data_IF_624711467042
#
_entry.id   IF_624711467042
#
_cell.length_a   1.000
_cell.length_b   1.000
_cell.length_c   1.000
_cell.angle_alpha   90.00
_cell.angle_beta   90.00
_cell.angle_gamma   90.00
#
_symmetry.space_group_name_H-M   'P 1'
#
loop_
_entity.id
_entity.type
_entity.pdbx_description
1 polymer ?
#
# COMPACT_ATOMS: atom_id res chain seq x y z
N UNK A 1 25.63 -5.65 -9.66
CA UNK A 1 25.24 -6.31 -8.88
C UNK A 1 25.96 -5.44 -7.43
N UNK A 2 25.43 -3.83 -6.85
CA UNK A 2 26.01 -3.40 -6.00
C UNK A 2 25.77 -4.10 -4.63
N UNK A 3 26.91 -3.93 -4.01
CA UNK A 3 27.01 -4.44 -2.29
C UNK A 3 25.90 -3.20 -1.94
N UNK A 4 24.65 -4.10 -0.89
CA UNK A 4 23.55 -3.54 -1.14
C UNK A 4 24.14 -3.94 0.76
N UNK A 5 24.65 -2.19 1.23
CA UNK A 5 24.57 -1.94 2.37
C UNK A 5 23.85 -2.30 3.52
N UNK A 6 24.13 -3.41 4.13
CA UNK A 6 23.09 -3.91 5.11
C UNK A 6 22.58 -2.33 6.23
N UNK A 7 20.81 -2.64 5.76
CA UNK A 7 20.28 -1.72 6.40
C UNK A 7 19.92 -2.28 7.66
N UNK A 8 20.00 -0.88 8.80
CA UNK A 8 19.62 -1.17 10.46
C UNK A 8 18.11 -0.33 10.54
N UNK A 9 17.39 -0.93 12.02
CA UNK A 9 16.26 -0.65 12.37
C UNK A 9 16.89 1.13 12.46
N UNK A 10 17.18 1.68 13.31
CA UNK A 10 17.36 2.91 13.61
C UNK A 10 18.32 3.93 12.70
N UNK A 11 18.24 3.72 10.93
CA UNK A 11 19.02 4.19 10.16
C UNK A 11 17.86 5.15 9.74
N UNK A 12 18.19 6.66 9.14
CA UNK A 12 17.25 7.59 8.97
C UNK A 12 16.91 6.61 7.44
N UNK A 13 15.44 7.47 7.41
CA UNK A 13 15.07 7.20 6.32
C UNK A 13 14.99 7.41 5.08
N UNK A 14 15.75 8.77 5.37
CA UNK A 14 16.80 8.82 3.41
C UNK A 14 17.72 7.54 3.08
N UNK A 15 18.33 6.69 3.74
CA UNK A 15 19.15 5.30 3.54
C UNK A 15 18.42 4.79 2.81
N UNK A 16 16.67 4.84 2.36
CA UNK A 16 16.09 4.13 1.34
C UNK A 16 16.28 4.62 -0.17
N UNK A 17 16.38 4.10 -1.22
CA UNK A 17 16.86 4.39 -2.41
C UNK A 17 15.16 5.56 -2.79
N UNK A 18 15.13 6.70 -3.14
CA UNK A 18 14.11 7.47 -3.40
C UNK A 18 13.70 8.11 -2.86
N UNK A 19 13.99 8.24 -1.42
CA UNK A 19 13.96 8.96 -0.16
C UNK A 19 14.66 10.33 0.17
N UNK A 20 14.25 11.65 -0.63
CA UNK A 20 15.07 12.59 -0.62
C UNK A 20 14.49 13.33 0.08
N UNK A 21 14.93 14.74 0.54
CA UNK A 21 14.49 15.07 1.81
C UNK A 21 12.86 15.83 1.44
N UNK A 22 12.65 15.77 0.78
CA UNK A 22 11.13 16.31 0.35
C UNK A 22 10.31 15.23 0.24
N UNK A 23 10.78 13.93 0.48
CA UNK A 23 10.10 12.83 0.98
C UNK A 23 10.32 12.46 2.09
N UNK A 24 11.19 12.57 2.88
CA UNK A 24 11.19 12.30 3.86
C UNK A 24 10.87 12.99 4.96
N UNK A 25 10.65 14.60 4.45
CA UNK A 25 9.58 15.75 4.95
C UNK A 25 8.25 15.51 5.42
N UNK A 26 7.56 14.55 3.91
CA UNK A 26 6.29 14.20 4.07
C UNK A 26 6.27 12.75 4.98
N UNK A 27 6.96 11.96 5.12
CA UNK A 27 6.72 10.82 5.97
C UNK A 27 6.93 11.49 7.43
N UNK A 28 7.89 12.65 7.60
CA UNK A 28 7.75 12.79 9.06
C UNK A 28 6.83 13.28 9.67
N UNK A 29 5.90 13.88 8.84
CA UNK A 29 4.19 14.20 9.14
C UNK A 29 3.47 12.90 9.53
N UNK A 30 3.77 11.58 9.23
CA UNK A 30 3.61 10.82 9.47
C UNK A 30 4.16 10.58 10.95
N UNK A 31 4.99 11.00 11.60
CA UNK A 31 5.86 10.61 12.55
C UNK A 31 7.10 9.17 12.31
N UNK A 32 7.49 9.36 11.01
CA UNK A 32 8.47 8.68 10.45
C UNK A 32 9.92 9.50 9.70
N UNK A 33 10.54 8.84 10.45
CA UNK A 33 11.96 9.39 10.79
C UNK A 33 13.13 8.33 10.45
N UNK A 34 12.64 7.32 10.95
CA UNK A 34 13.68 5.83 10.74
C UNK A 34 13.21 4.95 10.12
N UNK A 35 13.40 3.88 9.61
CA UNK A 35 13.45 2.48 9.17
C UNK A 35 12.61 1.43 10.19
N UNK A 36 12.73 2.10 11.25
CA UNK A 36 11.62 1.09 12.47
C UNK A 36 10.34 2.22 11.77
N UNK A 37 10.51 3.15 12.29
CA UNK A 37 9.21 3.89 11.88
C UNK A 37 8.19 3.07 10.53
N UNK A 38 9.21 3.32 10.09
CA UNK A 38 8.46 2.77 8.62
C UNK A 38 7.44 1.38 8.59
N UNK A 39 8.98 0.19 9.53
CA UNK A 39 8.40 -1.17 8.98
C UNK A 39 7.07 -1.08 10.29
N UNK A 40 7.38 -0.11 11.66
CA UNK A 40 5.53 -0.03 12.89
C UNK A 40 5.04 0.49 12.02
N UNK A 41 4.68 1.85 11.11
CA UNK A 41 3.58 2.26 10.65
C UNK A 41 2.56 0.95 9.83
N UNK A 42 2.33 -0.04 10.48
CA UNK A 42 1.33 -1.16 10.19
C UNK A 42 0.37 -0.79 8.99
N UNK A 43 0.44 -1.58 8.37
CA UNK A 43 -1.12 -0.84 7.85
C UNK A 43 -2.46 -1.00 8.20
N UNK A 44 -3.80 -0.25 7.98
CA UNK A 44 -4.68 -0.05 8.89
C UNK A 44 -5.54 -1.11 8.10
N UNK A 45 -5.82 -2.00 7.16
CA UNK A 45 -6.71 -2.35 6.19
C UNK A 45 -5.67 -2.99 5.06
N UNK A 46 -6.51 -4.17 4.61
CA UNK A 46 -5.74 -5.18 3.60
C UNK A 46 -7.23 -5.03 2.22
N UNK A 47 -6.32 -5.49 0.86
CA UNK A 47 -7.24 -5.12 -0.20
C UNK A 47 -6.94 -6.53 -0.90
N UNK A 48 -7.82 -7.43 -1.11
CA UNK A 48 -7.43 -8.21 -2.18
C UNK A 48 -7.51 -8.16 -3.87
N UNK A 49 -6.35 -7.63 -3.96
CA UNK A 49 -6.14 -7.63 -6.06
C UNK A 49 -5.81 -8.75 -7.06
N UNK A 50 -6.57 -9.71 -6.33
CA UNK A 50 -6.30 -11.26 -7.10
C UNK A 50 -7.65 -11.63 -7.80
N UNK A 51 -8.84 -10.70 -7.43
CA UNK A 51 -9.97 -11.03 -7.74
C UNK A 51 -10.07 -9.73 -8.84
N UNK A 52 -9.65 -10.18 -10.49
CA UNK A 52 -10.02 -9.45 -11.37
C UNK A 52 -11.79 -9.52 -12.10
N UNK A 53 -12.51 -8.32 -11.97
CA UNK A 53 -13.49 -8.31 -12.21
C UNK A 53 -13.79 -7.93 -13.92
N UNK A 54 -14.83 -8.34 -14.40
CA UNK A 54 -15.19 -7.57 -15.87
C UNK A 54 -15.77 -6.48 -15.86
N UNK A 55 -15.92 -5.40 -16.43
CA UNK A 55 -16.14 -4.28 -16.45
C UNK A 55 -17.74 -4.25 -16.05
N UNK A 56 -18.45 -5.45 -17.01
CA UNK A 56 -19.83 -5.12 -16.45
C UNK A 56 -20.30 -5.55 -15.33
N UNK A 57 -19.62 -6.38 -14.66
CA UNK A 57 -19.88 -6.37 -13.42
C UNK A 57 -19.26 -5.98 -12.61
N UNK A 58 -18.33 -5.60 -12.58
CA UNK A 58 -17.91 -4.47 -11.81
C UNK A 58 -18.99 -3.23 -11.54
N UNK A 59 -19.49 -2.60 -12.56
CA UNK A 59 -20.19 -1.51 -12.30
C UNK A 59 -21.46 -1.36 -11.54
N UNK A 60 -22.10 -2.86 -11.13
CA UNK A 60 -23.10 -3.04 -10.32
C UNK A 60 -22.31 -2.83 -8.83
N UNK A 61 -21.21 -3.47 -8.27
CA UNK A 61 -20.77 -2.89 -7.23
C UNK A 61 -20.59 -1.70 -6.36
N UNK A 62 -21.75 -0.71 -6.56
CA UNK A 62 -21.27 0.98 -6.37
C UNK A 62 -21.07 0.69 -5.27
N UNK A 63 -20.04 1.84 -4.54
CA UNK A 63 -19.18 2.10 -3.90
C UNK A 63 -18.04 1.22 -3.36
N UNK A 64 -18.31 0.17 -3.69
CA UNK A 64 -16.95 -0.75 -3.37
C UNK A 64 -16.06 -0.30 -4.32
N UNK A 65 -14.90 -0.84 -3.61
CA UNK A 65 -13.15 -1.05 -4.20
C UNK A 65 -13.27 -2.50 -4.95
N UNK A 66 -13.02 -2.04 -6.29
CA UNK A 66 -13.02 -3.59 -7.42
C UNK A 66 -11.46 -3.15 -7.90
N UNK A 67 -11.32 -4.27 -8.34
CA UNK A 67 -10.03 -4.46 -9.42
C UNK A 67 -10.23 -4.52 -11.01
N UNK A 68 -9.88 -4.07 -12.04
CA UNK A 68 -10.20 -4.90 -12.87
C UNK A 68 -8.90 -4.54 -14.55
N UNK A 69 -8.85 -5.32 -15.37
CA UNK A 69 -7.89 -5.15 -16.20
C UNK A 69 -8.74 -4.42 -17.31
N UNK A 70 -8.19 -3.38 -17.85
CA UNK A 70 -8.59 -2.63 -19.01
C UNK A 70 -7.51 -2.64 -19.79
N UNK A 71 -8.10 -2.20 -21.62
CA UNK A 71 -6.87 -1.44 -22.16
C UNK A 71 -7.57 0.29 -22.76
N UNK A 72 -6.64 0.67 -21.93
CA UNK A 72 -6.62 2.41 -22.86
C UNK A 72 -7.14 2.69 -23.85
N UNK A 73 -8.51 3.25 -23.80
CA UNK A 73 -8.97 3.62 -25.35
C UNK A 73 -8.85 4.96 -25.30
N UNK A 74 -8.36 6.06 -24.09
CA UNK A 74 -8.09 7.50 -24.80
C UNK A 74 -7.93 8.33 -23.08
N UNK A 75 -7.01 9.05 -22.96
CA UNK A 75 -6.93 9.39 -22.12
C UNK A 75 -7.13 11.35 -22.17
N UNK A 76 -7.46 11.83 -21.57
CA UNK A 76 -7.68 13.58 -21.31
C UNK A 76 -7.76 14.04 -19.79
N UNK A 77 -7.32 15.21 -19.87
CA UNK A 77 -7.06 16.38 -18.86
C UNK A 77 -8.26 17.52 -18.99
N UNK A 78 -9.06 18.13 -18.12
CA UNK A 78 -9.80 18.91 -17.90
C UNK A 78 -9.80 19.62 -17.15
N UNK A 79 -9.78 20.87 -16.70
CA UNK A 79 -10.19 21.84 -16.26
C UNK A 79 -11.54 21.48 -15.48
N UNK A 80 -11.95 21.62 -14.32
CA UNK A 80 -12.82 21.85 -13.03
C UNK A 80 -12.86 23.13 -12.97
N UNK A 81 -13.90 23.76 -12.00
CA UNK A 81 -14.70 24.84 -11.38
C UNK A 81 -13.54 24.47 -10.19
N UNK A 82 -13.25 25.97 -10.28
CA UNK A 82 -11.94 26.44 -9.15
C UNK A 82 -10.43 26.23 -9.57
N UNK A 83 -10.37 26.17 -10.74
CA UNK A 83 -8.79 26.21 -11.27
C UNK A 83 -8.10 24.55 -10.91
N UNK A 84 -9.62 23.34 -10.53
CA UNK A 84 -8.74 22.10 -10.32
C UNK A 84 -8.85 21.24 -11.75
N UNK A 85 -7.48 20.54 -11.56
CA UNK A 85 -7.56 19.52 -13.12
C UNK A 85 -7.98 18.41 -12.72
N UNK A 86 -8.11 17.42 -13.59
CA UNK A 86 -8.58 16.10 -13.73
C UNK A 86 -8.31 15.48 -15.07
N UNK A 87 -8.04 14.38 -14.47
CA UNK A 87 -7.67 13.56 -15.78
C UNK A 87 -8.52 12.36 -15.62
N UNK A 88 -9.47 11.82 -16.64
CA UNK A 88 -10.45 11.05 -17.27
C UNK A 88 -9.44 10.13 -18.31
N UNK A 89 -9.72 8.78 -18.06
CA UNK A 89 -8.86 7.35 -18.59
C UNK A 89 -9.98 6.75 -19.27
N UNK A 90 -10.89 6.98 -20.35
CA UNK A 90 -11.81 5.41 -20.50
C UNK A 90 -10.91 4.32 -20.83
N UNK A 91 -12.01 3.25 -20.53
CA UNK A 91 -10.96 2.04 -19.99
C UNK A 91 -12.18 1.31 -21.01
N UNK A 92 -11.85 0.43 -21.61
CA UNK A 92 -12.55 -0.81 -21.92
C UNK A 92 -12.05 -2.34 -22.05
N UNK A 93 -12.75 -3.40 -21.52
CA UNK A 93 -12.72 -4.70 -21.85
C UNK A 93 -13.83 -5.38 -23.02
N UNK A 94 -13.60 -7.19 -22.71
CA UNK A 94 -14.35 -7.20 -23.31
C UNK A 94 -16.45 -7.39 -22.99
N UNK A 95 -16.42 -6.93 -21.79
CA UNK A 95 -17.66 -6.77 -21.58
C UNK A 95 -18.42 -5.33 -21.26
N UNK A 96 -17.62 -4.52 -21.70
CA UNK A 96 -17.56 -2.99 -21.58
C UNK A 96 -16.73 -2.01 -21.32
N UNK A 97 -17.13 -0.82 -20.80
CA UNK A 97 -16.68 0.59 -21.24
C UNK A 97 -16.64 1.00 -19.55
N UNK A 98 -15.49 1.72 -19.10
CA UNK A 98 -15.75 2.71 -17.70
C UNK A 98 -14.76 3.51 -17.83
N UNK A 99 -14.70 5.01 -16.96
CA UNK A 99 -14.14 6.13 -17.21
C UNK A 99 -13.22 5.49 -15.94
N UNK A 100 -12.21 6.11 -15.85
CA UNK A 100 -11.22 6.61 -14.03
C UNK A 100 -10.98 7.75 -14.19
N UNK A 101 -11.30 8.18 -13.22
CA UNK A 101 -11.38 9.82 -12.89
C UNK A 101 -10.07 9.95 -11.91
N UNK A 102 -9.46 10.74 -12.33
CA UNK A 102 -8.33 11.51 -11.21
C UNK A 102 -8.31 13.04 -10.84
N UNK A 103 -8.58 13.36 -9.68
CA UNK A 103 -8.93 14.42 -9.31
C UNK A 103 -7.38 15.35 -9.28
N UNK A 104 -7.54 16.42 -9.13
CA UNK A 104 -5.90 17.46 -9.51
C UNK A 104 -4.84 16.55 -9.67
N UNK A 105 -4.96 15.61 -10.48
CA UNK A 105 -4.46 14.81 -11.07
C UNK A 105 -3.74 15.26 -13.06
N UNK A 106 -4.07 16.64 -13.02
CA UNK A 106 -4.27 16.66 -14.62
C UNK A 106 -3.01 16.17 -15.92
N UNK A 107 -2.51 15.77 -14.98
CA UNK A 107 -1.10 15.65 -15.94
C UNK A 107 -0.50 14.13 -16.25
N UNK A 108 -1.83 13.58 -15.19
CA UNK A 108 -1.46 12.22 -15.23
C UNK A 108 -1.88 12.15 -16.70
N UNK A 109 -2.97 12.13 -17.40
CA UNK A 109 -3.27 11.38 -18.84
C UNK A 109 -2.19 11.34 -19.73
N UNK A 110 -0.93 11.75 -19.47
CA UNK A 110 0.40 12.05 -20.35
C UNK A 110 0.75 10.03 -19.93
N UNK A 111 0.43 9.78 -18.66
CA UNK A 111 1.02 8.40 -18.36
C UNK A 111 0.36 7.68 -19.36
N UNK A 112 -0.66 7.66 -19.72
CA UNK A 112 -2.08 6.27 -20.30
C UNK A 112 -1.79 6.56 -21.80
N UNK A 113 -1.29 5.68 -22.57
CA UNK A 113 -0.62 5.71 -23.74
C UNK A 113 -2.73 4.47 -24.48
N UNK A 114 -3.41 5.40 -25.15
CA UNK A 114 -3.80 4.21 -26.24
C UNK A 114 -3.66 3.35 -26.63
N UNK A 115 -4.24 2.11 -26.24
CA UNK A 115 -3.85 0.80 -26.86
C UNK A 115 -2.57 0.12 -25.87
N UNK A 116 -2.79 0.52 -24.67
CA UNK A 116 -1.95 0.18 -23.47
C UNK A 116 -2.92 -0.41 -22.13
N UNK A 117 -2.86 -1.94 -21.89
CA UNK A 117 -3.47 -2.61 -20.95
C UNK A 117 -3.13 -2.13 -19.30
N UNK A 118 -3.68 -2.25 -18.94
CA UNK A 118 -3.48 -1.88 -17.21
C UNK A 118 -4.76 -2.37 -16.42
N UNK A 119 -4.43 -2.66 -14.73
CA UNK A 119 -4.91 -2.92 -13.81
C UNK A 119 -5.24 -1.69 -13.07
N UNK A 120 -6.43 -1.85 -12.50
CA UNK A 120 -6.49 -0.61 -12.37
C UNK A 120 -7.76 -0.73 -11.39
N UNK A 121 -7.64 -0.48 -9.85
CA UNK A 121 -8.09 -0.65 -9.18
C UNK A 121 -8.99 0.45 -7.88
N UNK A 122 -9.95 0.38 -7.50
CA UNK A 122 -10.47 1.50 -6.77
C UNK A 122 -12.04 1.19 -6.52
N UNK A 123 -13.06 2.60 -5.83
CA UNK A 123 -13.82 2.76 -5.65
C UNK A 123 -14.97 3.31 -7.06
N UNK A 124 -15.91 2.07 -7.23
CA UNK A 124 -17.01 2.49 -8.02
C UNK A 124 -18.17 3.56 -7.96
N UNK A 125 -17.81 4.37 -8.42
CA UNK A 125 -18.76 5.39 -8.10
C UNK A 125 -19.63 6.24 -9.63
N UNK A 126 -19.58 7.39 -9.80
CA UNK A 126 -20.14 8.09 -10.99
C UNK A 126 -19.35 9.36 -11.42
N UNK A 127 -19.61 9.60 -12.40
CA UNK A 127 -19.01 10.96 -12.96
C UNK A 127 -19.27 10.24 -14.60
N UNK A 128 -20.25 11.36 -14.71
CA UNK A 128 -21.24 11.35 -16.22
C UNK A 128 -21.25 9.90 -16.52
N UNK A 129 -22.00 9.08 -15.85
CA UNK A 129 -22.03 7.68 -15.91
C UNK A 129 -20.59 7.00 -15.21
N UNK A 130 -20.84 5.65 -15.03
CA UNK A 130 -20.14 4.89 -14.00
C UNK A 130 -18.42 4.91 -14.13
N UNK A 131 -18.12 5.37 -13.00
CA UNK A 131 -16.45 5.47 -12.89
C UNK A 131 -15.47 4.95 -11.88
N UNK A 132 -14.58 4.77 -11.87
CA UNK A 132 -13.70 4.63 -10.87
C UNK A 132 -13.01 5.93 -10.50
N UNK A 133 -13.34 5.87 -8.90
CA UNK A 133 -12.86 7.36 -8.55
C UNK A 133 -11.15 7.36 -7.58
N UNK A 134 -10.50 7.92 -8.33
CA UNK A 134 -9.04 7.73 -8.46
C UNK A 134 -8.72 6.90 -8.09
N UNK A 135 -8.68 5.98 -8.86
CA UNK A 135 -8.24 4.08 -8.73
C UNK A 135 -6.57 4.15 -8.77
N UNK A 136 -5.94 3.46 -7.97
CA UNK A 136 -4.62 3.22 -8.03
C UNK A 136 -4.45 2.22 -9.28
N UNK A 137 -3.59 2.63 -10.23
CA UNK A 137 -3.35 2.10 -11.81
C UNK A 137 -1.76 1.59 -11.72
N UNK A 138 -1.35 -0.06 -12.67
CA UNK A 138 -0.44 -0.34 -13.08
C UNK A 138 -0.89 -0.56 -14.45
N UNK A 139 0.16 -0.09 -15.33
CA UNK A 139 0.64 -0.82 -16.73
C UNK A 139 1.13 -2.14 -16.54
N UNK A 140 0.46 -3.03 -17.65
CA UNK A 140 1.24 -3.85 -17.83
C UNK A 140 2.37 -3.97 -19.12
N UNK A 141 3.21 -3.19 -18.92
CA UNK A 141 4.03 -2.75 -20.02
C UNK A 141 5.19 -3.65 -19.77
N UNK A 142 5.18 -4.90 -19.71
CA UNK A 142 6.12 -6.24 -19.80
C UNK A 142 6.93 -6.49 -18.37
N UNK A 143 7.24 -5.11 -17.93
CA UNK A 143 8.34 -5.28 -16.48
C UNK A 143 8.03 -5.75 -15.39
N UNK A 144 8.90 -6.37 -15.08
CA UNK A 144 8.54 -7.13 -13.89
C UNK A 144 8.94 -6.66 -12.25
N UNK A 145 8.38 -5.35 -12.47
CA UNK A 145 8.71 -4.08 -11.23
C UNK A 145 7.58 -4.43 -10.35
N UNK A 146 6.09 -4.42 -11.54
CA UNK A 146 4.74 -4.21 -11.04
C UNK A 146 3.98 -5.25 -10.06
N UNK A 147 4.86 -6.52 -9.42
CA UNK A 147 4.15 -7.24 -9.44
C UNK A 147 4.12 -7.35 -7.69
N UNK A 148 4.46 -5.65 -7.33
CA UNK A 148 4.43 -5.45 -5.35
C UNK A 148 2.76 -5.23 -5.29
N UNK A 149 1.68 -4.41 -6.27
CA UNK A 149 0.96 -3.89 -6.10
C UNK A 149 -0.25 -4.82 -6.91
N UNK A 150 -0.18 -5.61 -7.59
CA UNK A 150 -1.28 -6.38 -8.23
C UNK A 150 -1.48 -8.44 -7.83
N UNK A 151 -2.46 -9.27 -8.10
CA UNK A 151 -2.50 -10.13 -8.17
C UNK A 151 -2.18 -11.00 -6.70
N UNK A 152 -2.03 -10.31 -5.68
CA UNK A 152 -1.75 -10.28 -4.19
C UNK A 152 -2.93 -9.29 -3.16
N UNK A 153 -2.77 -10.02 -1.84
CA UNK A 153 -3.45 -9.02 -0.78
C UNK A 153 -2.74 -8.20 -0.69
N UNK A 154 -2.97 -7.09 -1.00
CA UNK A 154 -1.83 -5.31 -0.82
C UNK A 154 -2.35 -4.93 0.72
N UNK A 155 -1.66 -4.26 1.31
CA UNK A 155 -1.64 -3.56 2.73
C UNK A 155 -2.26 -2.41 2.09
N UNK A 156 -3.23 -1.62 2.63
CA UNK A 156 -3.42 0.05 2.50
C UNK A 156 -3.02 0.63 3.85
N UNK A 157 -2.28 1.57 3.79
CA UNK A 157 -1.63 2.67 4.51
C UNK A 157 -2.39 3.73 4.86
N UNK A 158 -2.47 4.26 6.67
CA UNK A 158 -2.69 5.47 6.56
C UNK A 158 -1.60 6.76 5.85
N UNK A 159 -2.47 7.49 4.77
CA UNK A 159 -1.07 8.24 3.91
C UNK A 159 -1.84 10.03 4.70
N UNK A 160 -0.34 10.73 4.41
CA UNK A 160 -0.81 12.43 4.64
C UNK A 160 -1.17 12.57 3.00
N UNK A 161 -1.00 13.82 2.96
CA UNK A 161 -1.17 14.31 1.29
C UNK A 161 -0.17 14.22 0.57
N UNK A 162 -0.04 13.93 -0.82
CA UNK A 162 0.61 13.58 -1.82
C UNK A 162 1.74 12.18 -1.74
N UNK A 163 1.82 11.57 -0.32
CA UNK A 163 2.04 9.94 -0.51
C UNK A 163 0.94 9.27 -1.07
N UNK A 164 1.83 8.42 -1.45
CA UNK A 164 1.07 7.45 -2.57
C UNK A 164 0.97 6.18 -2.08
N UNK A 165 0.08 4.93 -1.67
CA UNK A 165 -0.25 3.54 -1.09
C UNK A 165 1.42 2.40 -2.20
N UNK A 166 1.57 3.00 -3.41
CA UNK A 166 2.23 2.43 -3.98
C UNK A 166 3.60 3.01 -3.80
N UNK A 167 4.08 4.18 -3.52
CA UNK A 167 5.27 4.61 -2.66
C UNK A 167 5.36 3.98 -1.42
N UNK A 168 4.65 3.79 0.00
CA UNK A 168 4.96 3.05 0.86
C UNK A 168 5.13 1.87 0.71
N UNK A 169 4.23 1.00 -0.38
CA UNK A 169 4.57 -0.36 -0.15
C UNK A 169 6.54 -0.33 -0.84
N UNK A 170 6.53 0.47 -2.34
CA UNK A 170 7.85 0.12 -2.66
C UNK A 170 8.99 0.59 -1.37
N UNK A 171 8.57 1.42 -0.44
CA UNK A 171 9.87 1.68 0.29
C UNK A 171 9.89 0.21 1.47
N UNK A 172 8.95 0.11 1.89
CA UNK A 172 8.48 -0.86 3.38
C UNK A 172 9.34 -2.57 2.54
N UNK A 173 8.70 -2.70 0.95
CA UNK A 173 9.13 -3.94 0.53
C UNK A 173 10.77 -3.93 0.57
N UNK A 174 11.20 -3.10 0.01
CA UNK A 174 12.89 -2.26 0.12
C UNK A 174 13.59 -2.62 1.20
N UNK A 175 12.96 -2.14 2.71
CA UNK A 175 13.51 -2.08 3.68
C UNK A 175 13.20 -3.35 4.00
N UNK A 176 12.30 -4.47 4.11
CA UNK A 176 12.07 -6.01 4.53
C UNK A 176 13.17 -6.78 3.69
N UNK A 177 13.48 -6.34 2.55
CA UNK A 177 14.67 -6.60 1.42
C UNK A 177 15.88 -6.72 1.88
N UNK A 178 16.56 -5.82 2.57
CA UNK A 178 17.47 -5.12 2.81
C UNK A 178 17.99 -4.97 4.16
N UNK A 179 16.93 -5.59 5.36
CA UNK A 179 17.72 -5.72 6.77
C UNK A 179 17.49 -6.74 6.38
N UNK A 180 18.12 -7.32 7.91
CA UNK A 180 18.58 -8.88 8.61
C UNK A 180 17.44 -9.37 9.39
N UNK A 181 16.80 -10.12 9.01
CA UNK A 181 15.80 -11.13 10.15
C UNK A 181 16.25 -10.73 10.99
N UNK A 182 17.31 -11.25 11.40
CA UNK A 182 18.23 -11.59 12.74
C UNK A 182 18.18 -10.25 13.26
N UNK A 183 18.25 -9.02 13.08
CA UNK A 183 18.67 -7.81 13.72
C UNK A 183 16.92 -7.44 14.35
N UNK A 184 16.40 -7.84 14.17
CA UNK A 184 14.49 -7.63 14.94
C UNK A 184 14.50 -8.99 16.14
N UNK A 185 14.50 -7.81 17.27
CA UNK A 185 14.46 -8.53 18.37
C UNK A 185 12.95 -9.07 18.69
N UNK A 186 13.12 -10.15 18.98
CA UNK A 186 11.26 -10.68 19.51
C UNK A 186 11.68 -10.37 21.41
N UNK A 187 10.62 -9.17 21.75
CA UNK A 187 10.51 -8.77 22.96
C UNK A 187 9.48 -9.70 23.66
N UNK A 188 8.52 -10.52 22.89
CA UNK A 188 7.78 -11.72 23.62
C UNK A 188 8.18 -12.88 23.45
N UNK A 189 8.46 -13.54 24.95
CA UNK A 189 9.14 -14.47 25.57
C UNK A 189 8.34 -15.77 24.54
N UNK A 190 9.06 -16.53 24.19
CA UNK A 190 8.45 -17.72 22.96
C UNK A 190 7.30 -18.45 23.39
N UNK A 191 7.31 -18.61 25.12
CA UNK A 191 5.85 -19.33 25.39
C UNK A 191 4.94 -18.65 25.37
N UNK A 192 4.91 -17.10 24.89
CA UNK A 192 3.69 -16.27 24.57
C UNK A 192 3.42 -16.34 23.94
N UNK A 193 4.16 -16.30 22.74
CA UNK A 193 3.87 -16.27 21.36
C UNK A 193 3.17 -18.06 20.82
N UNK A 194 3.79 -18.62 21.54
CA UNK A 194 3.52 -20.19 21.09
C UNK A 194 1.99 -20.60 21.70
N UNK A 195 1.50 -19.86 23.11
CA UNK A 195 0.11 -20.11 23.63
C UNK A 195 -0.74 -19.18 22.32
N UNK A 196 -0.47 -18.05 22.06
CA UNK A 196 -1.25 -17.24 21.49
C UNK A 196 -1.25 -17.57 19.77
N UNK A 197 -0.25 -18.35 19.58
CA UNK A 197 -0.36 -19.02 17.88
C UNK A 197 0.34 -17.77 17.27
N UNK A 198 1.16 -16.69 17.71
CA UNK A 198 1.76 -15.60 17.24
C UNK A 198 3.26 -16.22 16.58
N UNK A 199 3.58 -15.25 15.22
CA UNK A 199 4.34 -15.58 14.17
C UNK A 199 5.47 -14.41 15.35
N UNK A 200 6.99 -15.06 14.98
CA UNK A 200 7.93 -14.29 15.26
C UNK A 200 8.00 -12.54 14.88
N UNK A 201 8.46 -12.08 15.61
CA UNK A 201 8.57 -10.63 15.39
C UNK A 201 8.87 -10.70 13.74
N UNK A 202 9.80 -10.61 13.71
CA UNK A 202 10.56 -11.03 11.97
C UNK A 202 9.50 -10.79 10.79
N UNK A 203 9.00 -12.45 10.99
CA UNK A 203 8.06 -13.02 10.29
C UNK A 203 6.87 -12.30 10.13
N UNK A 204 6.10 -12.00 11.43
CA UNK A 204 5.30 -11.13 11.95
C UNK A 204 5.45 -10.17 10.77
N UNK A 205 6.00 -8.86 11.04
CA UNK A 205 6.62 -7.62 10.34
C UNK A 205 6.11 -8.51 8.45
N UNK A 206 6.88 -9.05 8.29
CA UNK A 206 6.85 -10.03 6.56
C UNK A 206 5.41 -9.96 6.59
N UNK A 207 4.12 -10.67 7.26
CA UNK A 207 2.91 -10.79 7.02
C UNK A 207 2.45 -10.25 7.19
N UNK A 208 2.55 -8.98 8.03
CA UNK A 208 1.83 -7.58 8.64
C UNK A 208 1.77 -6.69 6.89
N UNK A 209 2.85 -6.88 6.40
CA UNK A 209 3.32 -5.99 4.92
C UNK A 209 2.77 -6.43 3.90
N UNK A 210 3.22 -7.71 3.49
CA UNK A 210 2.99 -8.38 2.21
C UNK A 210 2.34 -10.18 2.54
N UNK A 211 1.21 -10.19 3.10
CA UNK A 211 0.48 -11.54 3.34
C UNK A 211 0.03 -12.27 2.33
N UNK A 212 0.12 -13.13 2.48
CA UNK A 212 -0.28 -14.18 1.38
C UNK A 212 -1.88 -14.08 1.36
N UNK A 213 -2.73 -14.07 2.47
CA UNK A 213 -3.72 -14.04 3.08
C UNK A 213 -4.89 -13.26 3.46
N UNK A 214 -5.43 -12.44 3.48
CA UNK A 214 -5.45 -10.98 4.65
C UNK A 214 -5.68 -11.53 5.66
N UNK A 215 -5.92 -12.75 6.09
CA UNK A 215 -5.54 -13.61 7.57
C UNK A 215 -4.61 -13.09 8.12
N UNK A 216 -3.71 -13.47 7.39
CA UNK A 216 -2.29 -13.51 8.15
C UNK A 216 -1.80 -12.20 8.43
N UNK A 217 -1.99 -11.15 7.48
CA UNK A 217 -1.84 -9.69 7.36
C UNK A 217 -2.77 -9.06 9.09
N UNK A 218 -3.65 -9.76 8.94
CA UNK A 218 -4.65 -9.62 10.08
C UNK A 218 -4.01 -10.09 11.60
N UNK A 219 -3.70 -11.19 11.70
CA UNK A 219 -3.16 -11.52 12.33
C UNK A 219 -1.40 -11.55 13.16
N UNK A 220 -0.73 -11.10 12.10
CA UNK A 220 0.37 -10.40 12.37
C UNK A 220 -0.11 -9.23 12.82
N UNK A 221 -0.32 -8.30 12.80
CA UNK A 221 -1.11 -6.74 13.23
C UNK A 221 -1.70 -7.11 14.45
N UNK A 222 -2.29 -8.14 14.74
CA UNK A 222 -3.16 -8.25 16.34
C UNK A 222 -2.17 -9.02 17.02
N UNK A 223 -0.97 -9.80 17.17
CA UNK A 223 0.66 -9.94 17.55
C UNK A 223 0.92 -8.99 17.93
N UNK A 224 1.18 -7.51 17.18
CA UNK A 224 2.08 -6.33 17.70
C UNK A 224 0.89 -5.49 18.33
N UNK A 225 -0.34 -5.46 18.18
CA UNK A 225 -0.75 -5.07 19.18
C UNK A 225 -0.95 -5.38 20.64
N UNK A 226 -0.95 -6.72 20.44
CA UNK A 226 -0.68 -7.71 22.00
C UNK A 226 0.56 -7.40 22.22
N UNK A 227 1.76 -7.13 21.74
CA UNK A 227 2.77 -6.82 21.96
C UNK A 227 3.01 -5.04 22.85
N UNK A 228 2.70 -4.34 22.31
CA UNK A 228 2.11 -3.03 22.54
C UNK A 228 1.05 -3.16 24.00
N UNK A 229 0.30 -3.78 23.95
CA UNK A 229 -0.72 -3.79 25.00
C UNK A 229 0.37 -4.21 26.21
N UNK A 230 1.02 -5.27 26.03
CA UNK A 230 1.59 -6.11 27.16
C UNK A 230 2.56 -5.07 27.74
N UNK A 231 3.50 -4.26 27.00
CA UNK A 231 4.63 -3.58 26.89
C UNK A 231 3.65 -2.59 28.11
N UNK A 232 2.60 -1.74 27.76
CA UNK A 232 2.04 -0.68 28.40
C UNK A 232 1.90 -1.40 29.91
N UNK A 233 0.97 -2.44 29.84
CA UNK A 233 0.36 -3.06 31.30
C UNK A 233 1.95 -3.31 31.76
N UNK A 234 2.51 -3.90 31.52
CA UNK A 234 4.13 -4.12 32.05
C UNK A 234 4.07 -2.86 33.21
N UNK A 235 4.31 -1.14 31.77
CA UNK A 235 4.74 -0.51 32.60
C UNK A 235 4.37 0.14 33.36
N UNK A 236 3.04 -0.18 33.30
CA UNK A 236 1.81 0.30 34.76
C UNK A 236 2.35 -0.29 36.31
N UNK A 237 2.48 -1.57 35.61
CA UNK A 237 2.59 -2.18 36.77
C UNK A 237 3.91 -2.28 37.84
N UNK A 238 5.02 -1.76 37.03
CA UNK A 238 6.03 -1.57 37.42
C UNK A 238 6.40 -0.18 37.90
N UNK A 239 5.39 1.10 37.68
CA UNK A 239 5.14 1.85 38.75
C UNK A 239 4.35 1.98 39.94
N UNK A 240 3.20 0.71 39.93
CA UNK A 240 2.90 0.58 40.83
C UNK A 240 3.46 -0.05 42.21
N UNK A 241 4.65 -1.01 41.50
CA UNK A 241 5.63 -1.61 42.47
C UNK A 241 6.53 -0.68 43.18
N UNK A 242 6.73 0.45 42.38
CA UNK A 242 7.76 1.20 42.68
C UNK A 242 7.21 2.26 44.04
#
# INVERSE_FOLDING_TARGET
MGETTPLHLDDPIETLPGIGPKRAGLLANLGIATVRELLFHLPRDYQDRRRIMRIADAVKHKGESVTIEAKVVRARSMRLRRGMSMTIVELRDSSGDIKATFFGRGSLFRTFEPGARGLFTGVIGEYKGPSLKSPDYEMLSGDAEDRLNTGRVVPIYRLTQKLTQRMLRKWVACALQRLDPASIDDPLPERLRLEHGFLPAAEALQAAHFPDEMADGRAARKRFAYEELLAIQLGILSERAA
#
